data_IF_406768263450
#
_entry.id   IF_406768263450
#
_cell.length_a   1.000
_cell.length_b   1.000
_cell.length_c   1.000
_cell.angle_alpha   90.00
_cell.angle_beta   90.00
_cell.angle_gamma   90.00
#
_symmetry.space_group_name_H-M   'P 1'
#
loop_
_entity.id
_entity.type
_entity.pdbx_description
1 polymer ?
#
# COMPACT_ATOMS: atom_id res chain seq x y z
N UNK A 1 -15.11 12.74 0.51
CA UNK A 1 -14.03 11.69 0.74
C UNK A 1 -13.68 11.37 2.21
N UNK A 2 -12.07 12.65 2.18
CA UNK A 2 -11.40 12.37 3.24
C UNK A 2 -11.79 12.84 4.59
N UNK A 3 -13.01 13.90 4.71
CA UNK A 3 -13.44 14.27 6.12
C UNK A 3 -13.93 12.92 6.87
N UNK A 4 -14.77 12.10 5.64
CA UNK A 4 -15.93 11.14 6.05
C UNK A 4 -14.71 9.91 6.51
N UNK A 5 -13.74 9.32 5.79
CA UNK A 5 -12.71 8.60 6.13
C UNK A 5 -12.14 8.77 7.50
N UNK A 6 -11.50 9.87 7.75
CA UNK A 6 -11.28 10.03 8.92
C UNK A 6 -12.11 9.82 10.33
N UNK A 7 -13.72 9.95 9.86
CA UNK A 7 -14.01 10.11 11.01
C UNK A 7 -14.93 8.52 11.33
N UNK A 8 -14.34 8.03 10.33
CA UNK A 8 -14.85 6.19 10.04
C UNK A 8 -14.09 5.82 10.38
N UNK A 9 -12.72 6.30 10.69
CA UNK A 9 -11.45 4.97 11.60
C UNK A 9 -11.33 5.80 12.76
N UNK A 10 -11.31 7.45 13.09
CA UNK A 10 -11.25 8.09 14.22
C UNK A 10 -12.21 7.78 15.31
N UNK A 11 -13.53 8.04 15.30
CA UNK A 11 -14.78 7.85 15.90
C UNK A 11 -15.77 6.88 15.54
N UNK A 12 -15.89 6.15 14.85
CA UNK A 12 -16.48 4.98 14.50
C UNK A 12 -16.11 3.88 14.89
N UNK A 13 -14.83 4.09 14.37
CA UNK A 13 -13.68 2.53 15.05
C UNK A 13 -14.04 1.73 13.72
N UNK A 14 -14.02 2.41 12.12
CA UNK A 14 -14.37 1.03 11.49
C UNK A 14 -13.02 0.93 11.02
N UNK A 15 -12.96 -0.86 11.23
CA UNK A 15 -11.73 -1.05 11.02
C UNK A 15 -11.66 -1.99 8.93
N UNK A 16 -13.05 -2.21 8.57
CA UNK A 16 -12.93 -3.02 7.09
C UNK A 16 -13.35 -1.82 6.08
N UNK A 17 -12.11 -2.26 5.17
CA UNK A 17 -13.25 -1.29 3.84
C UNK A 17 -13.14 -1.78 2.36
N UNK A 18 -12.83 -3.15 2.44
CA UNK A 18 -12.94 -4.01 1.69
C UNK A 18 -13.52 -3.75 0.01
N UNK A 19 -13.04 -3.41 -0.74
CA UNK A 19 -13.76 -3.13 -1.88
C UNK A 19 -13.68 -1.73 -2.59
N UNK A 20 -13.28 -0.76 -1.53
CA UNK A 20 -13.90 0.05 -1.25
C UNK A 20 -12.62 1.26 -2.40
N UNK A 21 -13.83 2.43 -3.52
CA UNK A 21 -11.95 3.16 -4.05
C UNK A 21 -11.71 4.72 -3.42
N UNK A 22 -10.80 4.97 -3.26
CA UNK A 22 -9.99 5.62 -3.16
C UNK A 22 -8.95 6.42 -4.00
N UNK A 23 -9.52 6.39 -5.18
CA UNK A 23 -8.56 6.74 -6.45
C UNK A 23 -8.34 8.16 -6.81
N UNK A 24 -7.00 8.76 -7.08
CA UNK A 24 -6.75 9.99 -6.84
C UNK A 24 -6.57 10.75 -5.57
N UNK A 25 -6.70 10.56 -4.42
CA UNK A 25 -6.73 11.61 -3.33
C UNK A 25 -5.55 11.17 -2.72
N UNK A 26 -5.80 12.38 -1.52
CA UNK A 26 -4.51 12.50 -0.94
C UNK A 26 -4.81 11.76 0.26
N UNK A 27 -4.19 10.97 0.44
CA UNK A 27 -4.19 10.16 1.66
C UNK A 27 -2.92 10.41 2.59
N UNK A 28 -1.63 11.38 2.38
CA UNK A 28 -0.71 11.40 2.62
C UNK A 28 -1.00 11.36 4.54
N UNK A 29 -0.13 11.25 5.18
CA UNK A 29 -0.03 11.03 6.90
C UNK A 29 -0.83 10.01 7.59
N UNK A 30 -1.93 9.76 6.75
CA UNK A 30 -3.05 8.85 7.40
C UNK A 30 -2.24 7.52 8.02
N UNK A 31 -2.36 7.21 9.47
CA UNK A 31 -2.75 5.56 9.80
C UNK A 31 -3.86 4.94 10.04
N UNK A 32 -3.26 3.63 8.82
CA UNK A 32 -4.13 3.18 8.22
C UNK A 32 -3.50 1.45 8.99
N UNK A 33 -2.78 1.43 10.13
CA UNK A 33 -1.86 0.21 10.45
C UNK A 33 -3.34 -0.73 11.33
N UNK A 34 -2.90 -2.05 10.45
CA UNK A 34 -4.01 -3.06 11.16
C UNK A 34 -5.32 -3.22 10.56
N UNK A 35 -5.55 -2.35 9.76
CA UNK A 35 -6.64 -2.03 9.15
C UNK A 35 -7.51 -2.83 7.47
N UNK A 36 -7.89 -3.03 7.24
CA UNK A 36 -8.46 -3.82 6.14
C UNK A 36 -8.86 -3.35 4.88
N UNK A 37 -8.13 -3.48 3.86
CA UNK A 37 -8.40 -2.45 2.16
C UNK A 37 -8.47 -3.71 1.21
N UNK A 38 -8.58 -5.54 1.50
CA UNK A 38 -8.40 -6.00 0.53
C UNK A 38 -9.36 -5.93 -0.69
N UNK A 39 -9.05 -5.55 -1.70
CA UNK A 39 -9.70 -5.61 -3.49
C UNK A 39 -9.74 -3.94 -3.61
N UNK A 40 -9.26 -3.03 -2.27
CA UNK A 40 -9.48 -1.86 -2.66
C UNK A 40 -9.01 -1.26 -3.89
N UNK A 41 -9.00 0.17 -4.54
CA UNK A 41 -8.37 0.83 -5.44
C UNK A 41 -7.83 1.63 -5.03
N UNK A 42 -6.31 2.20 -4.97
CA UNK A 42 -5.36 3.29 -4.38
C UNK A 42 -4.57 4.10 -5.84
N UNK A 43 -5.55 3.58 -7.34
CA UNK A 43 -4.18 4.31 -8.35
C UNK A 43 -4.52 5.61 -8.16
N UNK A 44 -3.27 5.90 -8.51
CA UNK A 44 -2.99 7.72 -8.57
C UNK A 44 -3.23 8.17 -7.22
N UNK A 45 -3.27 7.50 -6.03
CA UNK A 45 -2.99 8.35 -4.96
C UNK A 45 -2.26 8.65 -3.88
N UNK A 46 -1.95 9.87 -3.96
CA UNK A 46 -1.21 10.37 -2.63
C UNK A 46 -0.71 9.65 -1.21
N UNK A 47 0.26 9.10 -0.78
CA UNK A 47 0.12 8.33 0.06
C UNK A 47 1.46 8.97 1.04
N UNK A 48 2.04 9.61 0.63
CA UNK A 48 3.32 10.29 1.72
C UNK A 48 3.22 10.02 3.07
N UNK A 49 4.20 9.05 3.43
CA UNK A 49 4.34 9.18 4.80
C UNK A 49 3.21 8.41 5.21
N UNK A 50 2.41 7.57 4.91
CA UNK A 50 1.37 6.52 5.28
C UNK A 50 1.49 5.55 6.05
N UNK A 51 1.11 5.27 6.84
CA UNK A 51 1.44 3.68 7.81
C UNK A 51 0.16 2.84 7.27
N UNK A 52 0.44 1.68 6.90
CA UNK A 52 -0.04 0.54 6.33
C UNK A 52 0.54 -0.67 7.29
N UNK A 53 1.08 -0.55 8.21
CA UNK A 53 2.08 -1.39 9.10
C UNK A 53 1.15 -2.03 9.48
N UNK A 54 0.81 -3.68 9.07
CA UNK A 54 0.21 -5.29 9.76
C UNK A 54 -1.64 -5.00 8.76
N UNK A 55 -1.61 -3.95 7.74
CA UNK A 55 -2.84 -3.94 6.87
C UNK A 55 -2.63 -5.11 6.60
N UNK A 56 -4.45 -5.41 6.16
CA UNK A 56 -4.41 -6.43 5.14
C UNK A 56 -5.06 -5.19 3.36
N UNK A 57 -3.93 -5.71 2.29
CA UNK A 57 -4.22 -4.94 1.46
C UNK A 57 -4.08 -6.15 -0.23
N UNK A 58 -4.46 -7.04 0.44
CA UNK A 58 -4.41 -8.15 -0.82
C UNK A 58 -4.97 -8.06 -1.87
N UNK A 59 -4.91 -7.89 -3.20
CA UNK A 59 -5.77 -7.86 -4.19
C UNK A 59 -6.06 -6.24 -4.66
N UNK A 60 -5.08 -5.18 -3.97
CA UNK A 60 -5.24 -3.98 -3.82
C UNK A 60 -4.61 -3.47 -4.99
N UNK A 61 -5.20 -2.20 -5.85
CA UNK A 61 -4.71 -1.23 -6.62
C UNK A 61 -3.79 -0.16 -6.70
N UNK A 62 -2.63 -0.27 -6.52
CA UNK A 62 -1.28 1.08 -6.26
C UNK A 62 -1.18 1.56 -7.15
N UNK A 63 -1.50 0.97 -8.93
CA UNK A 63 -0.64 1.78 -9.63
C UNK A 63 -0.82 3.32 -10.02
N UNK A 64 0.58 3.88 -10.23
CA UNK A 64 0.64 4.81 -10.97
C UNK A 64 0.80 5.70 -8.89
N UNK A 65 0.36 5.12 -7.79
CA UNK A 65 0.76 6.26 -6.80
C UNK A 65 1.62 6.34 -6.06
N UNK A 66 1.96 7.41 -5.00
CA UNK A 66 2.80 7.82 -4.83
C UNK A 66 2.85 7.82 -3.16
N UNK A 67 4.24 6.83 -2.72
CA UNK A 67 4.17 6.28 -1.82
C UNK A 67 5.41 6.67 -0.75
N UNK A 68 6.15 7.71 -1.42
CA UNK A 68 7.15 8.15 -0.59
C UNK A 68 7.26 8.26 0.94
N UNK A 69 8.46 7.43 1.44
CA UNK A 69 8.27 7.09 3.10
C UNK A 69 7.17 6.51 3.86
N UNK A 70 6.40 5.98 2.57
CA UNK A 70 5.61 4.61 3.61
C UNK A 70 5.79 3.65 4.53
N UNK A 71 5.32 3.04 4.78
CA UNK A 71 5.29 2.16 6.00
C UNK A 71 4.59 1.16 5.55
N UNK A 72 4.84 0.15 4.70
CA UNK A 72 4.15 -1.25 4.86
C UNK A 72 4.58 -2.62 5.65
N UNK A 73 5.50 -2.25 6.72
CA UNK A 73 6.00 -3.08 7.40
C UNK A 73 4.99 -4.27 8.01
N UNK A 74 5.30 -5.53 7.66
CA UNK A 74 4.44 -6.71 8.00
C UNK A 74 2.84 -6.62 7.79
N UNK A 75 2.52 -5.95 6.40
CA UNK A 75 1.49 -5.93 5.69
C UNK A 75 1.04 -7.19 4.65
N UNK A 76 0.07 -7.48 4.42
CA UNK A 76 -0.02 -8.70 3.67
C UNK A 76 -0.48 -7.98 2.09
N UNK A 77 0.15 -8.38 1.48
CA UNK A 77 0.15 -7.68 0.00
C UNK A 77 0.26 -8.44 -1.34
N UNK A 78 -0.47 -9.72 -1.25
CA UNK A 78 -0.55 -10.53 -1.98
C UNK A 78 -1.03 -9.80 -3.14
N UNK A 79 -0.77 -10.74 -4.06
CA UNK A 79 -1.37 -9.73 -5.34
C UNK A 79 -1.92 -8.43 -5.94
N UNK A 80 -0.80 -8.10 -4.91
CA UNK A 80 -1.63 -6.18 -5.43
C UNK A 80 -0.64 -6.00 -6.49
N UNK A 81 -1.75 -4.80 -7.06
CA UNK A 81 -0.67 -4.16 -8.12
C UNK A 81 -0.16 -2.90 -7.79
N UNK A 82 1.77 -2.74 -8.08
CA UNK A 82 2.19 -1.59 -7.56
C UNK A 82 2.89 -1.32 -8.90
N UNK A 83 1.94 -1.36 -10.02
CA UNK A 83 2.80 -1.14 -11.59
C UNK A 83 2.73 0.67 -11.59
N UNK A 84 4.16 0.92 -11.71
CA UNK A 84 4.63 2.31 -11.78
C UNK A 84 4.53 3.51 -10.69
N UNK A 85 4.15 2.43 -9.73
CA UNK A 85 4.27 3.01 -8.27
C UNK A 85 5.46 4.14 -7.88
N UNK A 86 5.58 5.31 -7.28
CA UNK A 86 6.72 5.53 -6.44
C UNK A 86 7.03 4.81 -5.35
N UNK A 87 7.95 3.99 -5.12
CA UNK A 87 8.34 3.48 -3.74
C UNK A 87 9.10 3.72 -3.08
N UNK A 88 10.07 5.28 -3.27
CA UNK A 88 10.87 5.72 -2.74
C UNK A 88 11.28 6.40 -0.95
N UNK A 89 12.01 5.24 -0.52
CA UNK A 89 11.99 5.48 0.72
C UNK A 89 11.20 4.76 1.67
N UNK A 90 10.07 4.12 1.19
CA UNK A 90 9.42 3.35 1.69
C UNK A 90 9.61 1.89 2.43
N UNK A 91 9.40 1.56 3.36
CA UNK A 91 9.45 -0.01 4.07
C UNK A 91 8.58 -0.92 3.63
N UNK A 92 9.11 -2.17 3.21
CA UNK A 92 8.10 -3.20 3.39
C UNK A 92 8.73 -4.45 3.46
N UNK A 93 8.78 -4.04 5.16
CA UNK A 93 10.19 -4.83 5.72
C UNK A 93 9.12 -5.89 6.30
N UNK A 94 9.42 -7.43 6.21
CA UNK A 94 8.83 -8.83 6.18
C UNK A 94 7.12 -8.35 5.38
N UNK A 95 6.78 -7.94 4.46
CA UNK A 95 5.84 -8.27 4.36
C UNK A 95 5.46 -9.27 2.85
N UNK A 96 4.57 -9.82 2.86
CA UNK A 96 3.98 -10.58 1.87
C UNK A 96 3.51 -10.32 0.64
N UNK A 97 4.50 -10.05 -0.46
CA UNK A 97 4.11 -9.47 -1.77
C UNK A 97 3.78 -10.76 -2.92
N UNK A 98 3.79 -12.26 -2.36
CA UNK A 98 3.39 -12.52 -3.43
C UNK A 98 2.52 -12.59 -4.37
N UNK A 99 2.57 -13.45 -5.87
CA UNK A 99 1.97 -12.59 -7.31
C UNK A 99 2.22 -11.62 -7.59
N UNK A 100 2.43 -10.19 -6.35
CA UNK A 100 2.74 -8.70 -6.93
C UNK A 100 3.53 -8.38 -8.11
N UNK A 101 2.44 -7.27 -8.59
CA UNK A 101 3.08 -6.83 -9.58
C UNK A 101 3.94 -5.38 -9.30
N UNK A 102 5.38 -5.48 -9.61
CA UNK A 102 6.55 -4.36 -9.94
C UNK A 102 6.54 -3.61 -11.36
N UNK A 103 5.63 -3.99 -12.43
CA UNK A 103 6.58 -3.65 -13.39
C UNK A 103 6.26 -1.96 -13.26
N UNK A 104 7.54 -1.40 -14.09
CA UNK A 104 8.14 -0.41 -13.98
C UNK A 104 8.06 0.57 -12.58
N UNK A 105 7.82 -0.13 -11.14
CA UNK A 105 8.04 1.06 -10.12
C UNK A 105 9.17 0.89 -10.06
N UNK A 106 9.10 2.71 -9.30
CA UNK A 106 10.67 3.17 -9.00
C UNK A 106 10.53 3.16 -7.84
N UNK A 107 11.69 2.22 -7.95
CA UNK A 107 12.04 1.58 -6.46
C UNK A 107 13.20 2.24 -6.29
N UNK A 108 13.93 3.16 -5.10
CA UNK A 108 14.53 4.11 -4.57
C UNK A 108 15.05 3.92 -2.81
N UNK A 109 16.02 3.39 -2.42
CA UNK A 109 16.18 3.71 -0.97
C UNK A 109 15.01 3.07 0.11
N UNK A 110 14.20 1.89 -1.22
CA UNK A 110 12.96 0.98 0.00
C UNK A 110 13.58 -0.10 0.37
N UNK A 111 13.18 -0.28 1.52
CA UNK A 111 13.53 -1.49 2.53
C UNK A 111 12.60 -2.73 2.23
N UNK A 112 13.24 -3.94 1.41
CA UNK A 112 12.73 -4.69 1.07
C UNK A 112 12.76 -6.39 1.91
N UNK A 113 13.84 -5.77 3.25
CA UNK A 113 14.43 -7.11 4.01
C UNK A 113 13.38 -7.74 4.26
N UNK A 114 13.78 -9.35 4.61
CA UNK A 114 12.78 -10.15 4.95
C UNK A 114 11.09 -10.04 4.29
N UNK A 115 11.24 -9.22 2.99
CA UNK A 115 9.85 -9.12 2.22
C UNK A 115 10.03 -10.79 1.18
N UNK A 116 8.42 -11.13 0.92
CA UNK A 116 8.88 -12.60 0.15
C UNK A 116 7.93 -12.09 -1.30
N UNK A 117 9.03 -12.10 -2.12
CA UNK A 117 9.11 -12.10 -2.98
C UNK A 117 8.42 -13.03 -4.53
N UNK A 118 7.58 -14.22 -3.83
CA UNK A 118 7.45 -15.24 -4.91
C UNK A 118 6.95 -14.74 -5.87
N UNK A 119 6.95 -15.36 -7.17
CA UNK A 119 6.18 -14.50 -8.63
C UNK A 119 5.31 -13.58 -9.25
N UNK A 120 6.78 -12.64 -8.06
CA UNK A 120 6.67 -11.05 -8.79
C UNK A 120 6.76 -10.83 -10.47
N UNK A 121 5.76 -9.62 -10.94
CA UNK A 121 6.06 -9.53 -12.22
C UNK A 121 7.04 -8.00 -11.95
N UNK A 122 7.92 -8.00 -13.00
CA UNK A 122 8.42 -6.62 -13.03
C UNK A 122 10.28 -7.27 -12.44
N UNK A 123 10.69 -6.14 -12.42
CA UNK A 123 11.96 -6.15 -11.82
C UNK A 123 12.40 -6.52 -10.27
N UNK A 124 12.92 -7.11 -10.01
CA UNK A 124 12.93 -7.83 -8.30
C UNK A 124 14.11 -6.72 -7.58
N UNK A 125 13.13 -6.04 -6.77
CA UNK A 125 13.99 -4.89 -6.20
C UNK A 125 14.99 -5.92 -5.33
N UNK A 126 16.68 -5.48 -5.41
CA UNK A 126 17.97 -5.91 -4.78
C UNK A 126 17.90 -5.88 -3.38
#
# INVERSE_FOLDING_TARGET
>A
MIKQLKFMIEEKGQENFVGMDFPGLDLSNFDFSGLTFSGCDFHHTALHNVKFRKAFLEECDFRDAKTHNADFSDAKMKKVDLCKTELMESSFYHTDLTEANLDKAKIKNTDFKNAKLLKVIGDKPS
#
